data_IF_405387176421
#
_entry.id   IF_405387176421
#
_cell.length_a   1.000
_cell.length_b   1.000
_cell.length_c   1.000
_cell.angle_alpha   90.00
_cell.angle_beta   90.00
_cell.angle_gamma   90.00
#
_symmetry.space_group_name_H-M   'P 1'
#
loop_
_entity.id
_entity.type
_entity.pdbx_description
1 polymer ?
#
# COMPACT_ATOMS: atom_id res chain seq x y z
N UNK A 1 -8.01 6.63 -0.72
CA UNK A 1 -7.65 5.97 0.01
C UNK A 1 -6.36 5.95 0.74
N UNK A 2 -5.09 7.23 0.18
CA UNK A 2 -4.11 7.13 0.90
C UNK A 2 -4.01 8.28 2.19
N UNK A 3 -4.88 8.96 2.01
CA UNK A 3 -5.52 10.27 3.11
C UNK A 3 -6.16 9.37 4.29
N UNK A 4 -6.81 8.46 4.11
CA UNK A 4 -7.55 6.86 5.38
C UNK A 4 -6.33 6.67 6.06
N UNK A 5 -5.45 5.84 4.74
CA UNK A 5 -4.45 5.32 4.85
C UNK A 5 -3.28 6.30 6.22
N UNK A 6 -3.24 7.42 5.80
CA UNK A 6 -2.11 8.49 6.81
C UNK A 6 -2.76 8.75 7.67
N UNK A 7 -4.51 9.02 7.97
CA UNK A 7 -4.89 9.21 9.02
C UNK A 7 -5.57 8.20 10.04
N UNK A 8 -5.23 7.36 9.52
CA UNK A 8 -5.17 5.76 10.14
C UNK A 8 -4.21 5.14 10.98
N UNK A 9 -3.07 5.78 10.53
CA UNK A 9 -1.85 5.50 10.93
C UNK A 9 -1.87 6.06 11.87
N UNK A 10 -1.78 8.16 11.63
CA UNK A 10 -1.65 8.77 12.56
C UNK A 10 -2.87 8.41 13.94
N UNK A 11 -3.49 8.00 13.65
CA UNK A 11 -4.69 7.72 14.61
C UNK A 11 -4.29 6.35 15.80
N UNK A 12 -3.62 5.67 15.56
CA UNK A 12 -2.91 4.74 15.98
C UNK A 12 -1.27 5.29 16.67
N UNK A 13 -0.76 6.29 16.16
CA UNK A 13 0.21 6.41 17.01
C UNK A 13 -0.07 7.84 17.77
N UNK A 14 -1.40 8.78 17.95
CA UNK A 14 -1.79 8.93 19.04
C UNK A 14 -2.57 8.39 19.92
N UNK A 15 -2.79 7.01 19.85
CA UNK A 15 -3.26 6.37 20.89
C UNK A 15 -2.16 6.13 22.20
N UNK A 16 -0.98 5.22 21.17
CA UNK A 16 0.21 5.13 21.68
C UNK A 16 1.39 5.86 22.16
N UNK A 17 1.21 7.12 21.88
CA UNK A 17 2.11 8.30 21.90
C UNK A 17 1.93 9.45 22.22
N UNK A 18 0.49 9.86 22.70
CA UNK A 18 -0.49 10.72 23.44
C UNK A 18 -0.50 12.03 22.51
N UNK A 19 0.10 11.98 21.46
CA UNK A 19 -0.80 12.89 20.11
C UNK A 19 0.46 13.48 19.79
N UNK A 20 1.67 13.36 20.54
CA UNK A 20 2.84 14.26 20.08
C UNK A 20 3.65 13.14 18.77
N UNK A 21 4.72 13.80 17.83
CA UNK A 21 4.88 13.01 17.21
C UNK A 21 6.13 11.79 17.61
N UNK A 22 5.83 10.46 17.10
CA UNK A 22 7.15 9.61 17.64
C UNK A 22 8.70 10.06 17.55
N UNK A 23 8.74 10.91 16.91
CA UNK A 23 9.98 11.26 16.92
C UNK A 23 10.46 12.34 17.85
N UNK A 24 9.35 13.10 18.44
CA UNK A 24 9.65 13.83 19.37
C UNK A 24 9.39 13.41 20.83
N UNK A 25 8.55 12.42 21.12
CA UNK A 25 8.73 11.66 22.38
C UNK A 25 10.01 10.60 22.66
N UNK A 26 9.87 10.01 21.31
CA UNK A 26 11.06 9.46 21.33
C UNK A 26 12.90 10.22 21.98
N UNK A 27 12.87 11.54 21.79
CA UNK A 27 13.72 12.12 21.73
C UNK A 27 14.05 13.07 23.49
N UNK A 28 13.04 12.80 23.78
CA UNK A 28 12.79 14.06 25.14
C UNK A 28 12.51 13.07 26.17
N UNK A 29 12.20 11.91 26.57
CA UNK A 29 11.93 11.10 27.66
C UNK A 29 12.80 9.91 27.47
N UNK A 30 13.89 10.33 28.15
CA UNK A 30 15.11 9.39 28.79
C UNK A 30 14.37 8.04 29.58
N UNK A 31 13.58 8.57 30.31
CA UNK A 31 12.71 7.58 31.47
C UNK A 31 12.22 6.39 30.34
N UNK A 32 11.52 6.45 29.56
CA UNK A 32 10.93 5.32 28.71
C UNK A 32 10.98 4.76 27.80
N UNK A 33 12.29 4.09 27.69
CA UNK A 33 12.87 3.40 26.36
C UNK A 33 13.08 2.15 26.30
N UNK A 34 12.04 1.60 26.83
CA UNK A 34 11.18 0.37 26.90
C UNK A 34 10.31 0.27 26.04
N UNK A 35 9.64 1.50 26.33
CA UNK A 35 8.16 1.83 25.37
C UNK A 35 8.55 2.09 23.74
N UNK A 36 10.06 2.17 23.31
CA UNK A 36 10.57 2.14 21.81
C UNK A 36 10.59 0.86 21.39
N UNK A 37 10.88 0.17 22.12
CA UNK A 37 11.51 -1.63 21.40
C UNK A 37 10.15 -2.17 21.38
N UNK A 38 8.75 -2.13 23.23
CA UNK A 38 8.47 -2.97 23.07
C UNK A 38 6.83 -2.95 22.36
N UNK A 39 6.99 -1.39 22.24
CA UNK A 39 5.09 -1.08 21.19
C UNK A 39 5.43 -0.94 19.65
N UNK A 40 6.62 -1.52 19.17
CA UNK A 40 6.38 -1.79 17.78
C UNK A 40 6.96 -3.59 18.18
N UNK A 41 7.35 -3.94 18.66
CA UNK A 41 7.44 -5.41 18.86
C UNK A 41 5.52 -6.18 18.71
N UNK A 42 4.78 -5.32 19.88
CA UNK A 42 3.39 -5.97 20.03
C UNK A 42 2.68 -5.50 18.07
N UNK A 43 2.91 -4.39 17.58
CA UNK A 43 2.22 -3.55 16.78
C UNK A 43 2.84 -4.92 15.19
N UNK A 44 4.29 -5.74 15.50
CA UNK A 44 4.74 -6.31 14.21
C UNK A 44 3.88 -7.39 14.66
N UNK A 45 3.78 -8.37 16.21
CA UNK A 45 2.94 -9.64 16.60
C UNK A 45 1.39 -9.31 15.91
N UNK A 46 0.92 -7.90 16.36
CA UNK A 46 -0.38 -7.70 15.69
C UNK A 46 -0.74 -8.03 14.10
N UNK A 47 0.35 -7.12 13.65
CA UNK A 47 -0.15 -7.57 11.98
C UNK A 47 0.48 -9.13 11.58
N UNK A 48 1.26 -9.47 12.18
CA UNK A 48 1.50 -10.96 12.04
C UNK A 48 0.50 -11.61 12.21
N UNK A 49 -0.20 -11.36 13.37
CA UNK A 49 -1.67 -12.08 13.77
C UNK A 49 -2.71 -12.06 12.17
N UNK A 50 -3.00 -10.72 12.12
CA UNK A 50 -3.90 -10.33 11.12
C UNK A 50 -3.32 -11.28 9.80
N UNK A 51 -2.44 -11.19 9.56
CA UNK A 51 -1.80 -11.90 8.04
C UNK A 51 -1.92 -13.58 8.07
N UNK A 52 -1.73 -13.81 9.47
CA UNK A 52 -2.04 -15.63 9.81
C UNK A 52 -3.38 -15.85 9.61
N UNK A 53 -4.19 -15.11 10.21
CA UNK A 53 -5.72 -15.19 10.68
C UNK A 53 -6.47 -15.11 9.30
N UNK A 54 -5.86 -13.65 8.95
CA UNK A 54 -6.94 -13.03 7.32
C UNK A 54 -6.54 -13.73 5.69
N UNK A 55 -5.17 -13.72 6.01
CA UNK A 55 -5.35 -13.88 4.56
C UNK A 55 -3.48 -14.58 4.23
N UNK A 56 -2.83 -15.82 4.74
CA UNK A 56 -1.90 -16.98 4.83
C UNK A 56 -1.32 -16.24 3.43
N UNK A 57 -2.03 -16.32 2.40
CA UNK A 57 -1.32 -15.64 0.99
C UNK A 57 -0.49 -14.35 0.25
N UNK A 58 -1.24 -13.67 1.86
CA UNK A 58 -0.72 -11.99 2.05
C UNK A 58 0.34 -11.83 2.49
N UNK A 59 1.35 -12.98 2.54
CA UNK A 59 2.85 -12.96 2.62
C UNK A 59 3.67 -12.26 2.13
N UNK A 60 4.46 -11.36 1.61
CA UNK A 60 5.06 -11.15 0.33
C UNK A 60 5.18 -9.41 0.31
N UNK A 61 6.28 -8.72 -0.64
CA UNK A 61 6.10 -7.46 -0.56
C UNK A 61 5.21 -7.03 -1.38
N UNK A 62 4.66 -5.36 -1.33
CA UNK A 62 3.51 -4.74 -1.76
C UNK A 62 3.70 -4.81 -3.37
N UNK A 63 4.81 -3.96 -4.12
CA UNK A 63 4.77 -3.89 -5.49
C UNK A 63 5.26 -5.18 -6.19
N UNK A 64 6.06 -6.38 -5.67
CA UNK A 64 5.74 -7.66 -6.14
C UNK A 64 4.80 -8.00 -6.44
N UNK A 65 4.02 -8.17 -5.43
CA UNK A 65 2.70 -9.02 -5.44
C UNK A 65 1.89 -8.16 -6.78
N UNK A 66 1.64 -7.62 -6.85
CA UNK A 66 1.16 -6.49 -7.87
C UNK A 66 1.44 -6.83 -9.60
N UNK A 67 2.76 -6.89 -9.12
CA UNK A 67 3.47 -7.39 -10.47
C UNK A 67 3.51 -9.03 -11.35
N UNK A 68 3.60 -9.85 -10.26
CA UNK A 68 3.34 -11.52 -10.23
C UNK A 68 2.07 -11.27 -10.68
N UNK A 69 0.28 -10.23 -10.13
CA UNK A 69 -0.39 -10.30 -10.74
C UNK A 69 -0.60 -9.98 -12.06
N UNK A 70 0.42 -8.93 -12.59
CA UNK A 70 0.09 -8.46 -13.77
C UNK A 70 0.61 -9.27 -14.82
N UNK A 71 1.86 -9.98 -14.51
CA UNK A 71 2.00 -11.00 -15.01
C UNK A 71 1.53 -12.25 -15.60
N UNK A 72 1.69 -12.77 -14.11
CA UNK A 72 1.22 -14.23 -13.90
C UNK A 72 -0.38 -14.82 -14.06
N UNK A 73 -0.89 -13.74 -13.22
CA UNK A 73 -2.62 -13.70 -12.60
C UNK A 73 -3.44 -13.34 -13.99
N UNK A 74 -2.85 -12.89 -14.88
CA UNK A 74 -4.21 -11.92 -15.95
C UNK A 74 -5.01 -10.88 -14.79
N UNK A 75 -3.98 -10.32 -14.33
CA UNK A 75 -4.34 -8.72 -13.47
C UNK A 75 -5.62 -8.88 -12.41
N UNK A 76 -5.26 -10.62 -11.65
CA UNK A 76 -6.47 -10.51 -10.73
C UNK A 76 -6.15 -10.50 -9.33
N UNK A 77 -6.24 -9.19 -8.41
CA UNK A 77 -5.99 -9.14 -7.22
C UNK A 77 -6.93 -9.22 -6.49
N UNK A 78 -6.81 -10.08 -5.24
CA UNK A 78 -7.93 -10.47 -4.14
C UNK A 78 -8.10 -9.33 -3.48
N UNK A 79 -9.20 -8.69 -3.45
CA UNK A 79 -10.08 -7.67 -2.27
C UNK A 79 -9.30 -8.03 -1.12
N UNK A 80 -9.76 -9.23 -0.69
CA UNK A 80 -9.23 -9.45 0.69
C UNK A 80 -7.94 -9.75 1.20
N UNK A 81 -6.92 -10.42 0.55
CA UNK A 81 -5.75 -9.84 0.61
C UNK A 81 -5.47 -8.22 0.60
N UNK A 82 -5.62 -7.67 -0.18
CA UNK A 82 -5.25 -6.09 -0.13
C UNK A 82 -5.91 -5.75 1.65
N UNK A 83 -6.67 -5.78 1.75
CA UNK A 83 -7.69 -5.02 3.15
C UNK A 83 -6.67 -5.58 4.28
N UNK A 84 -6.43 -6.68 4.13
CA UNK A 84 -5.66 -7.78 5.54
C UNK A 84 -4.18 -7.07 5.29
N UNK A 85 -3.62 -6.68 4.03
CA UNK A 85 -2.29 -6.20 4.18
C UNK A 85 -2.22 -4.45 4.41
N UNK A 86 -3.27 -4.12 4.03
CA UNK A 86 -3.59 -2.60 4.49
C UNK A 86 -4.07 -2.61 6.52
N UNK A 87 -4.53 -3.36 7.17
CA UNK A 87 -4.70 -3.30 8.00
C UNK A 87 -3.48 -3.51 9.29
N UNK A 88 -2.59 -4.54 8.61
CA UNK A 88 -1.38 -4.69 9.11
C UNK A 88 -0.49 -3.93 8.59
N UNK A 89 -0.19 -3.40 8.00
CA UNK A 89 0.45 -2.29 7.28
C UNK A 89 0.51 -0.58 8.28
N UNK A 90 -0.97 -0.59 8.71
CA UNK A 90 -1.53 0.33 9.33
C UNK A 90 -1.22 0.15 10.87
N UNK A 91 -0.92 -0.85 11.63
CA UNK A 91 -0.68 -1.44 12.11
C UNK A 91 0.59 -1.41 12.95
N UNK A 92 1.80 -1.77 12.12
CA UNK A 92 2.59 -1.84 12.04
C UNK A 92 3.16 -0.47 11.89
N UNK A 93 3.09 0.56 11.17
CA UNK A 93 3.84 1.95 10.85
C UNK A 93 2.90 2.75 12.12
N UNK A 94 1.69 2.81 12.74
CA UNK A 94 0.96 3.44 13.54
C UNK A 94 1.84 3.41 15.16
N UNK A 95 2.21 1.57 15.23
CA UNK A 95 3.11 1.36 16.63
C UNK A 95 4.52 2.01 16.47
N UNK A 96 5.13 2.77 14.85
CA UNK A 96 6.50 3.06 14.93
C UNK A 96 7.14 2.67 14.20
N UNK A 97 6.98 1.16 13.37
CA UNK A 97 7.65 0.21 12.49
C UNK A 97 8.38 1.11 11.19
N UNK A 98 9.54 1.43 11.40
CA UNK A 98 10.33 1.98 10.25
C UNK A 98 9.67 0.92 8.54
N UNK A 99 8.63 1.03 8.09
CA UNK A 99 7.91 0.57 7.09
C UNK A 99 7.97 1.50 6.22
N UNK A 100 8.05 1.06 4.92
CA UNK A 100 7.58 1.88 3.76
C UNK A 100 6.18 1.87 3.42
N UNK A 101 5.31 3.03 3.45
CA UNK A 101 3.83 3.11 3.33
C UNK A 101 3.47 3.23 1.86
N UNK A 102 4.58 3.56 0.68
CA UNK A 102 4.33 2.82 -0.72
C UNK A 102 3.77 1.49 -0.85
N UNK A 103 4.39 0.37 -0.38
CA UNK A 103 4.38 -0.93 -0.77
C UNK A 103 2.42 -1.41 -0.78
N UNK A 104 2.10 -1.23 0.48
CA UNK A 104 0.32 -1.16 0.84
C UNK A 104 -0.47 -0.02 0.18
N UNK A 105 -0.22 1.45 -0.08
CA UNK A 105 -0.67 1.91 -0.76
C UNK A 105 -0.98 1.53 -2.28
N UNK A 106 0.61 1.17 -3.31
CA UNK A 106 0.20 0.34 -4.47
C UNK A 106 -0.87 -0.97 -4.41
N UNK A 107 -0.51 -1.86 -3.47
CA UNK A 107 -1.37 -3.03 -3.56
C UNK A 107 -2.74 -2.61 -3.52
N UNK A 108 -3.36 -1.94 -2.70
CA UNK A 108 -4.73 -1.51 -2.35
C UNK A 108 -5.76 -0.68 -3.83
N UNK A 109 -4.79 0.30 -3.98
CA UNK A 109 -5.18 1.47 -5.09
C UNK A 109 -4.85 0.15 -6.57
N UNK A 110 -4.12 -0.44 -6.75
CA UNK A 110 -4.18 -1.62 -7.95
C UNK A 110 -5.40 -2.53 -7.68
N UNK A 111 -5.69 -2.72 -6.42
CA UNK A 111 -6.93 -3.96 -6.17
C UNK A 111 -7.81 -3.15 -6.49
N UNK A 112 -8.41 -2.03 -6.53
CA UNK A 112 -9.48 -1.39 -7.05
C UNK A 112 -9.51 -1.45 -8.23
N UNK A 113 -8.31 -1.16 -9.10
CA UNK A 113 -8.49 -1.14 -10.73
C UNK A 113 -8.38 -2.74 -11.30
N UNK A 114 -8.24 -3.59 -10.48
CA UNK A 114 -7.75 -4.77 -11.05
C UNK A 114 -9.72 -5.39 -10.42
N UNK A 115 -10.33 -4.93 -9.21
CA UNK A 115 -11.42 -5.18 -8.95
C UNK A 115 -12.76 -4.60 -10.10
N UNK A 116 -12.43 -3.09 -10.26
CA UNK A 116 -13.37 -2.73 -11.24
C UNK A 116 -13.09 -3.24 -12.52
N UNK A 117 -11.58 -3.66 -13.41
CA UNK A 117 -12.12 -4.50 -14.36
C UNK A 117 -12.17 -5.20 -14.51
N UNK A 118 -12.31 -6.79 -13.29
CA UNK A 118 -13.42 -7.96 -13.19
C UNK A 118 -14.95 -8.05 -13.42
N UNK A 119 -15.28 -6.65 -12.65
CA UNK A 119 -16.63 -6.21 -12.43
C UNK A 119 -17.31 -6.11 -13.39
N UNK A 120 -16.70 -5.14 -14.41
CA UNK A 120 -16.85 -4.77 -15.82
C UNK A 120 -16.71 -5.45 -17.00
N UNK A 121 -16.57 -6.85 -16.96
CA UNK A 121 -15.91 -7.57 -17.91
C UNK A 121 -15.27 -7.27 -18.89
N UNK A 122 -14.32 -6.35 -18.47
CA UNK A 122 -13.26 -6.20 -18.77
C UNK A 122 -12.10 -6.93 -19.41
N UNK A 123 -11.22 -6.62 -20.97
CA UNK A 123 -10.26 -7.56 -21.28
C UNK A 123 -9.10 -7.65 -20.54
N UNK A 124 -8.37 -8.32 -20.40
CA UNK A 124 -7.02 -8.55 -19.18
C UNK A 124 -6.27 -7.33 -19.75
N UNK A 125 -6.08 -6.72 -20.81
CA UNK A 125 -5.22 -6.24 -21.25
C UNK A 125 -6.01 -4.77 -20.69
N UNK A 126 -6.85 -4.33 -20.50
CA UNK A 126 -7.61 -3.80 -20.02
C UNK A 126 -7.84 -3.22 -18.41
N UNK A 127 -7.70 -4.61 -17.95
CA UNK A 127 -7.77 -5.05 -16.54
C UNK A 127 -6.76 -4.60 -16.09
N UNK A 128 -4.96 -4.99 -16.76
CA UNK A 128 -4.01 -4.42 -16.53
C UNK A 128 -3.61 -2.92 -16.25
N UNK A 129 -4.14 -2.09 -17.59
CA UNK A 129 -4.45 -0.75 -17.46
C UNK A 129 -4.54 -0.19 -16.30
N UNK A 130 -6.04 -0.88 -16.14
CA UNK A 130 -6.69 0.05 -14.43
C UNK A 130 -5.72 -0.70 -13.35
N UNK A 131 -4.98 -1.52 -13.41
CA UNK A 131 -3.99 -1.25 -12.29
C UNK A 131 -3.06 -0.95 -12.50
N UNK A 132 -2.62 -0.30 -13.24
CA UNK A 132 -1.24 0.43 -13.73
C UNK A 132 -2.17 1.80 -13.29
N UNK A 133 -3.12 2.13 -13.51
CA UNK A 133 -3.49 3.47 -13.10
C UNK A 133 -3.89 3.65 -11.77
N UNK A 134 -4.17 2.04 -10.96
CA UNK A 134 -4.27 2.39 -9.52
C UNK A 134 -3.04 2.59 -8.96
N UNK A 135 -1.69 1.57 -9.26
CA UNK A 135 -0.47 1.96 -9.24
C UNK A 135 0.20 3.14 -8.82
N UNK A 136 -0.28 4.29 -10.15
CA UNK A 136 0.36 5.20 -10.49
C UNK A 136 -0.40 6.36 -9.96
N UNK A 137 -1.48 6.00 -9.70
CA UNK A 137 -2.30 7.09 -8.50
C UNK A 137 -1.94 7.09 -7.15
N UNK A 138 -1.47 5.97 -6.44
CA UNK A 138 -0.84 5.94 -5.56
C UNK A 138 0.50 6.20 -5.14
N UNK A 139 1.41 6.41 -5.85
CA UNK A 139 3.06 6.70 -5.98
C UNK A 139 2.56 8.22 -6.25
N UNK A 140 1.76 8.66 -6.84
CA UNK A 140 1.90 10.44 -7.64
C UNK A 140 0.85 11.01 -5.38
N UNK A 141 0.46 10.13 -5.43
CA UNK A 141 -0.34 10.51 -4.04
C UNK A 141 0.30 10.13 -2.61
N UNK A 142 1.69 9.22 -2.92
CA UNK A 142 2.70 8.76 -1.93
C UNK A 142 3.51 10.48 -2.08
N UNK A 143 3.84 10.61 -3.40
CA UNK A 143 5.38 11.56 -3.20
C UNK A 143 5.40 12.93 -3.96
N UNK A 144 3.76 13.26 -4.34
CA UNK A 144 3.28 14.11 -4.98
C UNK A 144 3.72 14.59 -6.52
N UNK A 145 4.41 13.36 -6.63
CA UNK A 145 5.10 13.27 -7.89
C UNK A 145 4.30 12.29 -9.31
N UNK A 146 3.48 13.37 -10.28
CA UNK A 146 2.71 12.74 -10.99
C UNK A 146 3.35 12.19 -12.10
N UNK A 147 4.60 12.92 -12.54
CA UNK A 147 5.42 12.12 -13.91
C UNK A 147 6.55 10.70 -13.19
N UNK A 148 6.20 10.61 -12.06
CA UNK A 148 6.92 9.59 -11.44
C UNK A 148 6.28 8.34 -11.12
N UNK A 149 4.81 8.88 -10.84
CA UNK A 149 3.72 7.71 -10.80
C UNK A 149 3.44 7.00 -11.97
N UNK A 150 3.50 7.76 -13.30
CA UNK A 150 3.02 7.15 -14.52
C UNK A 150 4.74 6.64 -14.88
N UNK A 151 5.95 7.10 -14.82
CA UNK A 151 6.70 6.17 -15.38
C UNK A 151 7.07 4.79 -14.43
N UNK A 152 6.93 5.05 -12.85
CA UNK A 152 6.70 3.52 -12.18
C UNK A 152 5.31 2.70 -12.60
N UNK A 153 4.31 2.98 -12.91
CA UNK A 153 3.20 2.31 -13.69
C UNK A 153 4.02 1.64 -14.86
N UNK A 154 3.71 2.61 -15.51
CA UNK A 154 4.51 1.80 -16.98
C UNK A 154 5.83 0.91 -16.79
N UNK A 155 6.58 1.30 -16.22
CA UNK A 155 8.07 0.66 -16.37
C UNK A 155 7.89 -0.59 -15.38
N UNK A 156 7.55 -0.39 -14.46
CA UNK A 156 7.57 -1.84 -13.26
C UNK A 156 6.01 -2.51 -12.89
N UNK A 157 5.16 -1.86 -13.38
CA UNK A 157 4.32 -2.76 -13.01
C UNK A 157 3.91 -3.16 -14.95
N UNK A 158 3.68 -2.85 -15.51
CA UNK A 158 2.87 -2.98 -16.57
C UNK A 158 4.03 -3.66 -17.50
N UNK A 159 5.64 -3.63 -17.57
CA UNK A 159 6.65 -3.77 -18.30
C UNK A 159 6.21 -3.89 -19.94
N UNK A 160 5.58 -2.99 -20.27
CA UNK A 160 5.09 -2.75 -21.68
C UNK A 160 5.04 -1.28 -22.03
N UNK A 161 5.28 -0.64 -23.16
CA UNK A 161 5.07 0.41 -23.48
C UNK A 161 4.02 0.43 -24.24
N UNK A 162 2.56 0.58 -23.96
CA UNK A 162 1.69 0.34 -24.98
C UNK A 162 1.19 1.73 -24.84
N UNK A 163 1.01 2.37 -26.18
CA UNK A 163 0.27 3.74 -26.18
C UNK A 163 -0.93 3.75 -25.64
N UNK A 164 -1.50 2.62 -25.93
CA UNK A 164 -3.36 2.55 -25.53
C UNK A 164 -2.81 2.66 -23.62
N UNK A 165 -2.58 2.16 -22.83
CA UNK A 165 -2.30 2.20 -21.53
C UNK A 165 -2.00 3.55 -20.99
N UNK A 166 -0.75 4.48 -22.12
CA UNK A 166 -0.21 5.26 -21.39
C UNK A 166 -1.76 6.88 -21.11
N UNK A 167 -2.30 7.10 -21.76
CA UNK A 167 -3.49 7.97 -21.71
C UNK A 167 -3.63 8.16 -20.40
N UNK A 168 -4.90 6.54 -20.04
CA UNK A 168 -4.86 6.65 -18.60
C UNK A 168 -4.89 7.08 -17.63
N UNK A 169 -3.50 5.93 -17.51
CA UNK A 169 -2.36 6.00 -16.57
C UNK A 169 -1.95 7.75 -16.10
N UNK A 170 -1.66 8.06 -16.87
CA UNK A 170 -1.56 9.80 -16.52
C UNK A 170 -2.36 10.02 -16.32
N UNK A 171 -3.58 10.41 -16.87
CA UNK A 171 -5.45 11.11 -16.01
C UNK A 171 -5.52 10.58 -15.16
N UNK A 172 -4.85 9.39 -14.86
CA UNK A 172 -4.95 8.37 -13.35
C UNK A 172 -4.01 9.23 -12.32
N UNK A 173 -3.06 9.71 -12.65
CA UNK A 173 -2.00 10.00 -12.40
C UNK A 173 -1.93 11.44 -11.78
N UNK A 174 -2.74 12.65 -12.59
CA UNK A 174 -2.57 13.92 -12.36
C UNK A 174 -4.01 14.14 -11.04
#
# INVERSE_FOLDING_TARGET
>A
LTWVFISMSKGIQGIFYGGDSFIQNSLVDSENEWKIIFIPALGGLVAGLIIEYWSKDAKGAGVPLVMEAVAFKQARLSAKKAVAKFFAAAACIGTGMSLGRVGPMVVISSTVGSEIGQRTGKTVDETRTLVGCGAAGAITAAFNAPLGGVLFAIELILAELRTRSFIPIVVAAV
#
